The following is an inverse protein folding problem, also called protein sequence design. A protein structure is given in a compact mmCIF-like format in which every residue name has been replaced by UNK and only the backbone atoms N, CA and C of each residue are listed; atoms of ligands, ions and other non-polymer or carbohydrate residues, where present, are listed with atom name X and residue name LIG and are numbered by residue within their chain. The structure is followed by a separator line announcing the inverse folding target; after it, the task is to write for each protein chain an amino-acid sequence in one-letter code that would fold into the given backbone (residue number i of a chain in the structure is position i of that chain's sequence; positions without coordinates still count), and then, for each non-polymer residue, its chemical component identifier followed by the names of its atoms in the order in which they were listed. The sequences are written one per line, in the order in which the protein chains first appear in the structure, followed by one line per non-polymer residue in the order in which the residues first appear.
data_IF_112897700423
#
_entry.id   IF_112897700423
#
_cell.length_a   1.000
_cell.length_b   1.000
_cell.length_c   1.000
_cell.angle_alpha   90.00
_cell.angle_beta   90.00
_cell.angle_gamma   90.00
#
_symmetry.space_group_name_H-M   'P 1'
#
loop_
_entity.id
_entity.type
_entity.pdbx_description
1 polymer ?
#
# COMPACT_ATOMS: atom_id res chain seq x y z
N UNK A 1 9.69 15.05 10.03
CA UNK A 1 9.56 15.44 11.02
C UNK A 1 8.41 15.44 11.54
N UNK A 2 7.50 15.01 12.86
CA UNK A 2 6.20 14.27 12.71
C UNK A 2 5.46 15.81 12.26
N UNK A 3 4.27 15.90 11.69
CA UNK A 3 3.69 16.61 11.81
C UNK A 3 2.97 17.21 12.94
N UNK A 4 2.26 18.26 13.76
CA UNK A 4 1.58 18.84 14.80
C UNK A 4 0.34 18.93 14.73
N UNK A 5 -0.65 18.46 15.14
CA UNK A 5 -2.26 18.28 15.44
C UNK A 5 -2.68 18.67 16.98
N UNK A 6 -3.63 19.09 16.81
CA UNK A 6 -4.21 19.13 18.13
C UNK A 6 -4.92 18.00 18.15
N UNK A 7 -5.36 17.73 19.96
CA UNK A 7 -5.76 16.58 20.02
C UNK A 7 -7.70 16.53 19.81
N UNK A 8 -8.27 18.06 19.84
CA UNK A 8 -9.30 18.27 19.49
C UNK A 8 -10.18 17.58 17.80
N UNK A 9 -9.17 17.46 16.99
CA UNK A 9 -9.13 17.22 15.67
C UNK A 9 -8.35 15.67 15.77
N UNK A 10 -8.70 14.79 16.60
CA UNK A 10 -8.12 13.43 16.90
C UNK A 10 -8.94 12.51 17.65
N UNK A 11 -10.29 12.87 17.34
CA UNK A 11 -11.48 12.47 18.60
C UNK A 11 -11.95 11.28 18.29
N UNK A 12 -12.25 11.02 17.21
CA UNK A 12 -12.94 10.34 15.98
C UNK A 12 -12.01 9.31 15.91
N UNK A 13 -12.13 7.90 14.98
CA UNK A 13 -11.57 7.14 13.99
C UNK A 13 -11.19 7.61 12.73
N UNK A 14 -12.67 8.22 12.17
CA UNK A 14 -12.85 9.18 10.92
C UNK A 14 -11.63 10.03 10.80
N UNK A 15 -11.65 11.00 11.97
CA UNK A 15 -10.60 12.28 12.39
C UNK A 15 -9.11 11.52 12.37
N UNK A 16 -8.82 10.38 13.17
CA UNK A 16 -7.22 9.79 12.96
C UNK A 16 -7.26 9.61 11.20
N UNK A 17 -7.98 8.74 10.98
CA UNK A 17 -8.04 8.28 9.20
C UNK A 17 -7.44 9.34 8.26
N UNK A 18 -8.18 10.57 8.44
CA UNK A 18 -8.05 11.00 7.41
C UNK A 18 -6.83 12.45 7.67
N UNK A 19 -6.62 12.44 9.14
CA UNK A 19 -4.62 13.16 9.97
C UNK A 19 -4.23 11.83 8.87
N UNK A 20 -3.98 10.85 9.28
CA UNK A 20 -3.05 10.11 9.12
C UNK A 20 -3.02 9.58 7.47
N UNK A 21 -3.72 9.49 6.53
CA UNK A 21 -4.14 10.09 5.38
C UNK A 21 -3.29 10.79 4.69
N UNK A 22 -3.66 12.34 5.52
CA UNK A 22 -2.70 13.44 5.02
C UNK A 22 -1.40 13.77 5.29
N UNK A 23 -0.88 12.65 6.70
CA UNK A 23 0.50 12.19 6.91
C UNK A 23 1.25 11.61 5.96
N UNK A 24 0.51 10.23 5.75
CA UNK A 24 1.46 9.51 4.74
C UNK A 24 1.37 9.58 3.38
N UNK A 25 0.36 10.64 2.78
CA UNK A 25 0.90 11.20 1.55
C UNK A 25 1.78 12.19 1.42
N UNK A 26 2.34 12.68 2.04
CA UNK A 26 3.12 13.50 2.37
C UNK A 26 5.12 13.22 2.91
N UNK A 27 5.01 11.64 2.80
CA UNK A 27 6.51 10.92 2.87
C UNK A 27 6.94 10.81 1.64
N UNK A 28 8.65 11.66 2.18
CA UNK A 28 9.61 11.17 1.01
C UNK A 28 9.73 9.59 1.16
N UNK A 29 9.12 8.21 0.92
CA UNK A 29 9.11 7.15 0.70
C UNK A 29 10.70 6.67 0.14
N UNK A 30 11.50 6.03 0.31
CA UNK A 30 11.34 5.42 2.21
C UNK A 30 11.76 6.21 3.37
N UNK A 31 11.18 6.64 3.87
CA UNK A 31 11.18 7.46 5.52
C UNK A 31 12.37 7.21 6.66
N UNK A 32 12.79 5.99 6.65
CA UNK A 32 13.46 4.89 7.53
C UNK A 32 13.00 5.72 8.67
N UNK A 33 11.47 5.27 8.80
CA UNK A 33 11.15 4.63 10.07
C UNK A 33 9.93 3.95 9.67
N UNK A 34 10.10 2.42 10.10
CA UNK A 34 9.60 0.97 10.05
C UNK A 34 7.93 1.64 9.44
N UNK A 35 7.39 2.06 10.69
CA UNK A 35 6.11 2.15 10.98
C UNK A 35 5.38 3.11 10.14
N UNK A 36 6.15 4.16 9.78
CA UNK A 36 5.86 5.01 8.53
C UNK A 36 6.02 4.48 7.25
N UNK A 37 6.99 3.53 6.81
CA UNK A 37 7.05 3.19 5.66
C UNK A 37 6.14 2.04 5.55
N UNK A 38 5.89 0.97 7.05
CA UNK A 38 4.63 0.06 6.65
C UNK A 38 3.13 0.83 6.43
N UNK A 39 2.70 1.66 7.48
CA UNK A 39 1.73 2.58 7.17
C UNK A 39 1.58 3.50 5.35
N UNK A 40 2.84 3.89 4.89
CA UNK A 40 2.86 4.43 3.63
C UNK A 40 2.57 2.94 2.86
N UNK A 41 3.13 2.08 2.61
CA UNK A 41 3.12 0.55 1.93
C UNK A 41 1.12 0.24 1.60
N UNK A 42 0.99 0.16 2.76
CA UNK A 42 -0.24 -0.43 2.87
C UNK A 42 -1.38 0.72 2.67
N UNK A 43 -0.82 1.60 3.12
CA UNK A 43 -1.85 2.82 2.14
C UNK A 43 -2.49 2.75 0.81
N UNK A 44 -0.68 3.09 0.46
CA UNK A 44 -0.82 2.96 -1.02
C UNK A 44 -1.32 2.08 -2.38
N UNK A 45 -0.82 0.51 -1.75
CA UNK A 45 -1.40 -0.37 -1.99
C UNK A 45 -3.31 -0.08 -2.12
N UNK A 46 -3.52 -0.13 -0.84
CA UNK A 46 -4.74 0.03 -0.78
C UNK A 46 -5.72 0.91 -1.84
N UNK A 47 -4.94 2.50 -1.78
CA UNK A 47 -5.53 3.24 -2.45
C UNK A 47 -5.31 3.02 -4.34
N UNK A 48 -4.61 2.63 -4.62
CA UNK A 48 -4.36 1.89 -6.08
C UNK A 48 -5.10 0.91 -6.25
N UNK A 49 -5.29 -0.52 -5.27
CA UNK A 49 -6.40 -1.27 -5.55
C UNK A 49 -7.62 -1.21 -5.86
N UNK A 50 -7.96 -0.31 -4.79
CA UNK A 50 -9.20 0.56 -5.29
C UNK A 50 -9.38 1.54 -6.20
N UNK A 51 -8.32 2.00 -6.75
CA UNK A 51 -8.56 3.01 -8.18
C UNK A 51 -8.59 2.45 -9.18
N UNK A 52 -7.97 1.47 -9.32
CA UNK A 52 -7.67 0.51 -10.64
C UNK A 52 -6.79 -0.45 -10.69
N UNK A 53 -6.84 -1.18 -9.82
CA UNK A 53 -6.21 -2.57 -8.96
C UNK A 53 -5.10 -2.78 -9.41
N UNK A 54 -4.12 -3.83 -9.44
CA UNK A 54 -2.84 -4.15 -9.39
C UNK A 54 -1.90 -3.81 -10.68
N UNK A 55 -2.78 -3.16 -11.78
CA UNK A 55 -2.36 -2.64 -12.91
C UNK A 55 -1.66 -0.72 -12.18
N UNK A 56 -2.66 -0.27 -11.66
CA UNK A 56 -2.78 1.16 -11.25
C UNK A 56 -1.35 0.96 -10.52
N UNK A 57 -1.06 0.01 -9.13
CA UNK A 57 -0.16 -0.30 -8.26
C UNK A 57 0.90 0.06 -8.71
N UNK A 58 1.25 -1.03 -10.31
CA UNK A 58 2.81 -0.88 -10.69
C UNK A 58 2.79 0.02 -11.94
N UNK A 59 1.56 0.39 -12.00
CA UNK A 59 2.38 2.21 -13.02
C UNK A 59 2.92 2.88 -12.05
N UNK A 60 2.20 3.37 -11.18
CA UNK A 60 2.18 4.30 -9.96
C UNK A 60 3.51 3.81 -9.45
N UNK A 61 3.75 2.66 -8.69
CA UNK A 61 5.23 2.19 -8.53
C UNK A 61 6.45 2.07 -9.24
N UNK A 62 6.44 1.87 -10.33
CA UNK A 62 6.97 1.78 -11.37
C UNK A 62 8.63 1.98 -11.32
N UNK A 63 8.44 3.37 -10.97
CA UNK A 63 9.89 4.14 -11.04
C UNK A 63 10.80 3.72 -10.04
N UNK A 64 10.19 3.28 -8.39
CA UNK A 64 10.70 3.12 -7.22
C UNK A 64 10.65 1.41 -7.10
N UNK A 65 10.02 0.39 -7.78
CA UNK A 65 10.34 -0.94 -8.22
C UNK A 65 11.40 -1.10 -8.75
N UNK A 66 11.94 0.06 -9.84
CA UNK A 66 13.29 -0.12 -10.63
C UNK A 66 14.46 0.20 -9.75
N UNK A 67 14.13 1.38 -9.05
CA UNK A 67 15.14 1.79 -8.29
C UNK A 67 15.62 0.48 -7.02
N UNK A 68 14.84 0.27 -6.54
CA UNK A 68 14.91 -1.11 -5.40
C UNK A 68 15.01 -2.39 -6.11
N UNK A 69 14.47 -2.88 -7.08
CA UNK A 69 14.25 -4.49 -7.60
C UNK A 69 12.92 -5.02 -6.82
N UNK A 70 12.56 -5.37 -8.03
CA UNK A 70 11.22 -6.09 -7.48
C UNK A 70 11.09 -6.98 -6.55
N UNK A 71 12.14 -7.82 -6.52
CA UNK A 71 12.14 -8.70 -5.04
C UNK A 71 12.34 -7.95 -3.79
N UNK A 72 13.01 -6.56 -4.05
CA UNK A 72 13.21 -5.89 -2.58
C UNK A 72 11.47 -4.90 -2.58
N UNK A 73 11.31 -5.05 -3.57
CA UNK A 73 10.01 -4.09 -3.36
C UNK A 73 8.45 -4.81 -2.89
N UNK A 74 8.18 -5.96 -3.35
CA UNK A 74 7.81 -7.13 -3.09
C UNK A 74 7.83 -7.90 -1.62
N UNK A 75 9.13 -7.85 -1.40
CA UNK A 75 9.15 -8.25 0.09
C UNK A 75 8.80 -7.31 1.30
N UNK A 76 9.05 -5.97 1.06
CA UNK A 76 8.50 -4.89 1.84
C UNK A 76 7.08 -4.64 1.69
N UNK A 77 6.34 -4.45 0.86
CA UNK A 77 4.76 -4.67 0.47
C UNK A 77 4.54 -5.75 1.37
N UNK A 78 4.89 -7.10 1.16
CA UNK A 78 3.86 -8.29 1.88
C UNK A 78 4.38 -8.22 3.48
N UNK A 79 5.67 -7.52 3.86
CA UNK A 79 6.03 -7.35 5.17
C UNK A 79 5.17 -6.79 5.71
N UNK A 80 4.83 -5.52 5.07
CA UNK A 80 4.02 -4.58 5.02
C UNK A 80 2.57 -4.76 5.44
N UNK A 81 1.98 -5.50 4.51
CA UNK A 81 0.52 -5.81 4.64
C UNK A 81 0.40 -7.18 5.93
N UNK A 82 1.69 -7.78 6.12
CA UNK A 82 1.52 -8.82 7.33
C UNK A 82 1.79 -7.72 8.57
N UNK A 83 2.36 -7.01 8.82
CA UNK A 83 2.09 -5.83 9.84
C UNK A 83 1.45 -5.87 10.74
N UNK A 84 0.42 -5.35 9.29
CA UNK A 84 -1.18 -4.53 9.66
C UNK A 84 -2.17 -5.92 9.54
N UNK A 85 -1.42 -6.82 9.81
CA UNK A 85 -2.32 -8.15 9.55
C UNK A 85 -3.52 -8.64 8.39
N UNK A 86 -3.07 -7.85 7.22
CA UNK A 86 -3.52 -8.16 5.96
C UNK A 86 -2.66 -9.42 4.97
N UNK A 87 -2.41 -10.67 6.03
CA UNK A 87 -2.20 -11.96 5.40
C UNK A 87 -3.01 -12.53 4.31
N UNK A 88 -4.17 -12.36 3.72
CA UNK A 88 -4.85 -12.66 3.15
C UNK A 88 -4.74 -11.98 1.57
N UNK A 89 -4.04 -10.61 2.01
CA UNK A 89 -3.68 -9.94 1.28
C UNK A 89 -2.22 -9.98 0.50
N UNK A 90 -1.52 -10.51 1.36
CA UNK A 90 -0.30 -10.76 1.17
C UNK A 90 -0.14 -11.72 0.46
N UNK A 91 -0.46 -13.04 0.63
CA UNK A 91 -0.51 -14.15 0.21
C UNK A 91 -0.78 -13.91 -1.50
N UNK A 92 -1.71 -13.13 -1.98
CA UNK A 92 -2.26 -12.58 -2.88
C UNK A 92 -0.65 -12.13 -3.78
N UNK A 93 -0.15 -10.90 -3.30
CA UNK A 93 1.26 -10.72 -3.33
C UNK A 93 2.38 -11.50 -4.13
N UNK A 94 2.59 -12.54 -3.14
CA UNK A 94 3.49 -13.08 -2.87
C UNK A 94 3.49 -14.36 -4.04
N UNK A 95 1.66 -14.67 -4.47
CA UNK A 95 1.70 -15.75 -5.32
C UNK A 95 1.99 -15.12 -6.85
N UNK A 96 1.19 -13.66 -6.76
CA UNK A 96 1.43 -13.22 -8.50
C UNK A 96 2.14 -12.06 -8.80
N UNK A 97 2.81 -11.46 -7.83
CA UNK A 97 3.86 -9.98 -8.08
C UNK A 97 4.65 -10.26 -8.43
N UNK A 98 5.61 -10.88 -8.30
CA UNK A 98 6.62 -11.62 -9.48
C UNK A 98 6.51 -11.43 -11.26
N UNK A 99 5.42 -12.63 -11.31
CA UNK A 99 4.60 -12.71 -12.64
C UNK A 99 4.13 -11.11 -13.09
N UNK A 100 3.08 -10.81 -11.84
CA UNK A 100 2.60 -9.13 -12.74
C UNK A 100 3.84 -8.46 -12.71
N UNK A 101 4.39 -7.90 -12.47
CA UNK A 101 6.01 -7.19 -12.40
C UNK A 101 6.35 -7.55 -14.03
N UNK A 102 6.55 -8.65 -13.77
CA UNK A 102 7.77 -9.37 -15.16
C UNK A 102 6.87 -9.03 -16.33
N UNK A 103 5.41 -9.57 -16.21
CA UNK A 103 4.81 -9.13 -17.69
C UNK A 103 4.49 -7.34 -17.34
N UNK A 104 4.57 -6.44 -16.85
CA UNK A 104 4.44 -5.22 -16.76
C UNK A 104 4.99 -5.13 -17.71
N UNK A 105 6.65 -5.46 -17.34
CA UNK A 105 7.89 -4.78 -17.95
C UNK A 105 8.08 -5.53 -19.03
N UNK A 106 7.84 -6.80 -19.68
CA UNK A 106 7.45 -7.48 -21.11
C UNK A 106 6.40 -6.45 -21.59
N UNK A 107 5.42 -6.20 -21.44
CA UNK A 107 4.79 -5.24 -22.22
C UNK A 107 5.27 -3.74 -22.51
N UNK A 108 5.68 -3.10 -21.69
CA UNK A 108 6.24 -2.06 -21.89
C UNK A 108 7.26 -2.01 -22.60
N UNK A 109 7.83 -3.05 -22.50
CA UNK A 109 8.89 -3.09 -24.19
C UNK A 109 8.49 -3.43 -24.95
N UNK A 110 7.42 -4.19 -25.17
CA UNK A 110 6.60 -4.60 -26.85
C UNK A 110 6.98 -5.91 -26.53
N UNK A 111 7.45 -7.08 -25.81
CA UNK A 111 7.82 -8.23 -25.84
C UNK A 111 6.84 -8.88 -25.71
N UNK A 112 5.17 -8.78 -24.99
CA UNK A 112 3.85 -9.53 -25.01
C UNK A 112 2.94 -8.70 -25.39
N UNK A 113 2.05 -9.42 -25.74
CA UNK A 113 0.89 -8.91 -26.16
C UNK A 113 0.05 -8.36 -24.58
N UNK A 114 -0.84 -7.67 -25.30
CA UNK A 114 -1.94 -7.10 -23.57
C UNK A 114 -2.28 -8.23 -22.93
N UNK A 115 -2.80 -9.07 -23.74
CA UNK A 115 -4.11 -10.09 -23.11
C UNK A 115 -3.17 -10.92 -22.30
N UNK A 116 -1.76 -10.59 -22.17
CA UNK A 116 -0.93 -11.79 -21.29
C UNK A 116 -0.36 -11.24 -20.17
N UNK A 117 -0.19 -9.97 -19.87
CA UNK A 117 -0.48 -9.26 -18.63
C UNK A 117 -2.18 -9.12 -18.30
N UNK A 118 -3.06 -9.10 -19.13
CA UNK A 118 -4.46 -8.86 -18.18
C UNK A 118 -4.73 -10.37 -17.58
N UNK A 119 -4.28 -11.17 -18.22
CA UNK A 119 -4.89 -12.31 -17.70
C UNK A 119 -3.89 -12.92 -16.52
N UNK A 120 -3.08 -12.45 -15.75
CA UNK A 120 -2.58 -12.57 -14.47
C UNK A 120 -3.04 -11.31 -13.27
N UNK A 121 -3.17 -10.18 -14.18
CA UNK A 121 -3.77 -9.13 -13.18
C UNK A 121 -5.55 -9.43 -12.53
N UNK A 122 -6.10 -10.18 -13.42
CA UNK A 122 -7.48 -10.01 -13.90
C UNK A 122 -7.63 -11.48 -12.50
N UNK A 123 -6.53 -12.39 -12.53
CA UNK A 123 -6.28 -13.15 -11.40
C UNK A 123 -5.95 -12.54 -10.32
N UNK A 124 -5.37 -11.46 -9.97
CA UNK A 124 -4.80 -11.21 -8.41
C UNK A 124 -5.96 -10.49 -8.02
N UNK A 125 -6.20 -9.72 -9.20
CA UNK A 125 -7.46 -8.71 -8.66
C UNK A 125 -9.22 -9.04 -8.36
N UNK A 126 -9.00 -10.53 -9.28
CA UNK A 126 -10.59 -11.02 -8.81
C UNK A 126 -10.06 -12.01 -7.28
N UNK A 127 -8.61 -12.83 -6.79
CA UNK A 127 -8.80 -12.89 -5.73
C UNK A 127 -8.89 -11.53 -5.04
N UNK A 128 -8.35 -10.60 -4.99
CA UNK A 128 -8.32 -9.63 -3.89
C UNK A 128 -9.72 -9.09 -3.87
N UNK A 129 -10.61 -9.14 -4.98
CA UNK A 129 -11.99 -8.40 -4.57
C UNK A 129 -12.92 -9.83 -3.95
N UNK A 130 -12.26 -10.74 -3.96
CA UNK A 130 -13.09 -11.81 -2.66
C UNK A 130 -12.72 -11.61 -1.35
N UNK A 131 -12.03 -10.69 -0.96
CA UNK A 131 -12.12 -10.56 0.55
C UNK A 131 -12.36 -9.10 1.04
N UNK A 132 -13.51 -8.81 -0.06
CA UNK A 132 -14.71 -7.95 0.18
C UNK A 132 -13.80 -6.56 0.94
N UNK A 133 -13.05 -6.13 0.40
CA UNK A 133 -12.43 -4.93 1.28
C UNK A 133 -12.30 -4.34 2.51
N UNK A 134 -11.69 -5.79 3.40
CA UNK A 134 -11.50 -6.03 4.57
C UNK A 134 -10.24 -5.33 5.08
N UNK A 135 -9.38 -5.20 4.16
CA UNK A 135 -8.37 -4.19 3.92
C UNK A 135 -7.93 -3.10 4.40
N UNK A 136 -9.55 -1.96 4.41
CA UNK A 136 -9.81 -0.74 4.78
C UNK A 136 -9.95 -0.72 6.31
N UNK A 137 -10.73 -1.76 6.97
CA UNK A 137 -10.56 -2.28 8.31
C UNK A 137 -9.21 -2.24 8.60
N UNK A 138 -8.84 -3.33 8.21
CA UNK A 138 -7.36 -3.21 9.01
C UNK A 138 -6.77 -2.11 8.71
N UNK A 139 -6.88 -1.43 7.91
CA UNK A 139 -5.71 -0.27 7.74
C UNK A 139 -6.17 0.86 8.84
N UNK A 140 -7.58 1.36 8.76
CA UNK A 140 -8.19 1.85 9.88
C UNK A 140 -8.02 1.74 11.32
N UNK A 141 -7.75 0.31 11.75
CA UNK A 141 -7.26 -0.09 12.84
C UNK A 141 -6.23 -0.43 13.45
N UNK A 142 -5.03 -0.35 12.22
CA UNK A 142 -3.90 0.44 12.33
C UNK A 142 -3.49 1.47 12.40
N UNK A 143 -3.76 2.28 11.81
CA UNK A 143 -4.06 4.29 11.82
C UNK A 143 -4.22 4.11 13.17
N UNK A 144 -5.33 3.95 13.50
CA UNK A 144 -5.39 3.99 15.27
C UNK A 144 -4.43 4.13 16.42
N UNK A 145 -3.91 2.80 16.14
CA UNK A 145 -2.88 2.16 16.86
C UNK A 145 -1.67 2.96 16.83
N UNK A 146 -1.19 3.59 15.44
CA UNK A 146 -0.07 4.11 15.33
C UNK A 146 0.26 5.54 15.46
N UNK A 147 -1.40 5.74 15.18
CA UNK A 147 -1.37 7.86 14.97
C UNK A 147 -0.37 8.18 15.84
N UNK A 148 -0.23 8.18 17.27
CA UNK A 148 0.32 8.73 17.98
C UNK A 148 2.08 8.94 17.58
N UNK A 149 2.08 7.78 17.52
CA UNK A 149 3.99 7.30 17.03
C UNK A 149 4.27 8.20 15.62
N UNK A 150 3.41 8.55 14.46
CA UNK A 150 3.70 9.31 13.49
C UNK A 150 3.16 10.73 13.61
N UNK A 151 2.40 11.28 14.33
CA UNK A 151 1.86 12.74 14.38
C UNK A 151 2.03 12.90 16.10
N UNK A 152 2.72 14.27 16.11
CA UNK A 152 3.07 14.94 17.60
C UNK A 152 1.87 15.77 17.88
N UNK A 153 1.27 15.34 18.66
CA UNK A 153 -0.24 15.74 19.37
C UNK A 153 -0.40 16.66 20.35
N UNK A 154 -0.80 17.99 20.27
CA UNK A 154 -0.33 18.92 20.82
C UNK A 154 -2.38 19.07 21.69
N UNK A 155 -1.85 19.62 22.97
CA UNK A 155 -3.04 20.35 23.80
C UNK A 155 -3.94 21.25 22.96
N UNK A 156 -4.82 21.56 22.97
CA UNK A 156 -5.29 22.70 22.87
C UNK A 156 -5.40 24.00 23.43
#
# INVERSE_FOLDING_TARGET
MKPKMYRKDLLTNDDIWNAMISTVSEYDFPTGNQTADEAFLVFQYYSELESGGHESLLTWFSEHVEEVGAASYLDALVAALEAVGAYDYAAIENKYGHDMWQKHKALENGEIEEKEFYAVIEQADGEYYQLDGRISELLETFFVDVHTELIDVIKD
#
